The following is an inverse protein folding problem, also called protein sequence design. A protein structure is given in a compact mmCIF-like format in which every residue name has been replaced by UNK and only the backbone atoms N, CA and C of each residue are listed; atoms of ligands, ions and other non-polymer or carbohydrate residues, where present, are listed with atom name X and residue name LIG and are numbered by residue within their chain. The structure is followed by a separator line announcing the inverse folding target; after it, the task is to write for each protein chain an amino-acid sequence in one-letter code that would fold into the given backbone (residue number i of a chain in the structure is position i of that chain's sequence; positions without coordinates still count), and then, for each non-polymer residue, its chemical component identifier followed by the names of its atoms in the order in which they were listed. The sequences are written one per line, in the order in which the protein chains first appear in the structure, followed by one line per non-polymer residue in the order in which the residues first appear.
data_IF_462430726141
#
_entry.id   IF_462430726141
#
_cell.length_a   1.000
_cell.length_b   1.000
_cell.length_c   1.000
_cell.angle_alpha   90.00
_cell.angle_beta   90.00
_cell.angle_gamma   90.00
#
_symmetry.space_group_name_H-M   'P 1'
#
loop_
_entity.id
_entity.type
_entity.pdbx_description
1 polymer ?
#
# COMPACT_ATOMS: atom_id res chain seq x y z
N UNK A 1 13.31 -13.67 16.80
CA UNK A 1 12.76 -13.11 16.00
C UNK A 1 14.72 -12.57 14.82
N UNK A 2 15.02 -12.81 13.53
CA UNK A 2 16.13 -12.49 12.94
C UNK A 2 16.33 -10.94 12.98
N UNK A 3 17.44 -10.79 13.60
CA UNK A 3 17.94 -9.28 14.03
C UNK A 3 17.97 -8.11 12.97
N UNK A 4 17.07 -8.34 11.27
CA UNK A 4 17.28 -7.52 10.45
C UNK A 4 15.89 -7.00 10.70
N UNK A 5 15.66 -5.45 11.13
CA UNK A 5 14.51 -4.52 11.75
C UNK A 5 14.00 -4.23 10.89
N UNK A 6 12.58 -3.97 10.85
CA UNK A 6 11.67 -3.74 9.66
C UNK A 6 11.68 -2.26 9.57
N UNK A 7 12.04 -2.05 8.06
CA UNK A 7 12.82 -0.42 7.78
C UNK A 7 11.22 0.56 7.94
N UNK A 8 10.61 0.67 9.48
CA UNK A 8 9.76 1.41 9.63
C UNK A 8 10.60 2.65 10.74
N UNK A 9 9.56 4.00 10.68
CA UNK A 9 10.02 4.76 11.45
C UNK A 9 10.50 4.67 13.18
N UNK A 10 11.63 4.71 13.94
CA UNK A 10 11.57 4.03 15.17
C UNK A 10 11.98 5.36 15.76
N UNK A 11 12.23 6.72 15.13
CA UNK A 11 12.26 7.65 15.99
C UNK A 11 11.78 8.46 17.19
N UNK A 12 10.58 7.81 17.19
CA UNK A 12 9.53 8.26 18.47
C UNK A 12 9.66 7.30 19.71
N UNK A 13 10.04 5.79 19.73
CA UNK A 13 10.42 5.21 20.61
C UNK A 13 12.30 4.91 20.88
N UNK A 14 13.12 4.89 19.58
CA UNK A 14 14.03 4.54 19.87
C UNK A 14 14.92 6.03 19.22
N UNK A 15 14.84 7.06 19.38
CA UNK A 15 15.66 8.09 18.95
C UNK A 15 16.93 7.91 18.42
N UNK A 16 17.71 7.09 19.62
CA UNK A 16 19.09 7.08 19.55
C UNK A 16 19.54 6.16 18.59
N UNK A 17 18.65 5.60 17.88
CA UNK A 17 19.36 4.91 16.15
C UNK A 17 18.71 5.35 14.94
N UNK A 18 18.01 6.58 15.30
CA UNK A 18 17.99 7.72 14.13
C UNK A 18 16.60 7.43 13.26
N UNK A 19 15.59 8.06 12.45
CA UNK A 19 14.58 8.29 11.90
C UNK A 19 13.69 6.62 11.91
N UNK A 20 14.56 5.99 11.43
CA UNK A 20 14.64 4.59 10.74
C UNK A 20 15.27 3.07 11.19
N UNK A 21 15.66 3.85 12.39
CA UNK A 21 16.88 3.01 13.53
C UNK A 21 17.65 2.45 12.63
N UNK A 22 17.88 3.21 11.49
CA UNK A 22 19.23 3.10 10.78
C UNK A 22 20.63 2.79 11.34
N UNK A 23 20.89 3.26 12.66
CA UNK A 23 21.99 2.91 13.42
C UNK A 23 22.24 1.97 14.09
N UNK A 24 20.78 1.43 14.73
CA UNK A 24 20.47 -0.17 15.16
C UNK A 24 21.57 -1.16 14.86
N UNK A 25 22.26 -1.62 15.39
CA UNK A 25 23.80 -2.89 15.13
C UNK A 25 24.77 -2.12 14.03
N UNK A 26 24.40 -1.19 14.04
CA UNK A 26 25.79 -0.35 13.07
C UNK A 26 27.68 -0.58 13.45
N UNK A 27 27.53 -1.21 14.65
CA UNK A 27 29.02 -1.45 15.07
C UNK A 27 29.61 0.12 15.83
N UNK A 28 28.58 1.34 15.36
CA UNK A 28 29.03 2.35 15.77
C UNK A 28 28.57 2.48 17.44
N UNK A 29 29.84 3.81 18.28
CA UNK A 29 28.93 3.32 19.85
C UNK A 29 28.55 3.59 20.26
N UNK A 30 27.58 2.62 21.06
CA UNK A 30 26.36 2.45 21.72
C UNK A 30 25.58 1.99 20.75
N UNK A 31 25.74 1.52 19.93
CA UNK A 31 24.39 1.11 18.99
C UNK A 31 24.23 -0.36 18.74
N UNK A 32 25.33 -1.18 19.23
CA UNK A 32 25.00 -2.44 19.46
C UNK A 32 25.74 -2.97 17.70
N UNK A 33 26.24 -4.16 17.99
CA UNK A 33 26.57 -5.00 16.02
C UNK A 33 25.81 -6.36 15.72
N UNK A 34 25.28 -5.89 14.82
CA UNK A 34 24.99 -6.70 14.28
C UNK A 34 26.07 -7.41 13.08
N UNK A 35 26.42 -9.05 13.69
CA UNK A 35 27.21 -9.23 13.04
C UNK A 35 27.54 -9.99 11.23
N UNK A 36 26.29 -10.01 10.77
CA UNK A 36 25.64 -10.04 9.41
C UNK A 36 25.50 -9.10 8.23
N UNK A 37 25.47 -7.92 9.04
CA UNK A 37 24.88 -6.48 8.28
C UNK A 37 26.46 -5.54 7.94
N UNK A 38 26.87 -5.12 6.52
CA UNK A 38 27.58 -4.13 6.37
C UNK A 38 26.84 -2.90 6.31
N UNK A 39 26.87 -1.74 7.16
CA UNK A 39 25.82 -0.80 6.83
C UNK A 39 26.21 0.11 5.55
N UNK A 40 25.34 0.09 4.40
CA UNK A 40 25.60 1.70 3.69
C UNK A 40 24.37 2.65 3.77
N UNK A 41 25.55 4.26 4.14
CA UNK A 41 24.74 4.93 4.41
C UNK A 41 25.03 5.87 2.88
N UNK A 42 23.92 6.51 2.64
CA UNK A 42 23.25 7.19 1.77
C UNK A 42 23.26 8.54 1.42
N UNK A 43 23.97 9.19 0.53
CA UNK A 43 24.24 10.80 0.93
C UNK A 43 22.99 11.50 0.37
N UNK A 44 22.28 12.20 1.16
CA UNK A 44 20.72 12.49 1.31
C UNK A 44 20.56 13.59 -0.05
N UNK A 45 21.72 14.31 -0.81
CA UNK A 45 21.40 14.95 -1.99
C UNK A 45 21.75 14.06 -3.13
N UNK A 46 22.05 12.79 -3.02
CA UNK A 46 22.05 11.90 -4.04
C UNK A 46 20.64 11.16 -4.32
N UNK A 47 20.01 10.91 -2.92
CA UNK A 47 18.78 10.17 -3.26
C UNK A 47 17.84 10.64 -4.28
N UNK A 48 16.89 9.40 -4.77
CA UNK A 48 15.93 9.37 -5.37
C UNK A 48 14.72 9.63 -4.77
N UNK A 49 14.33 10.62 -4.34
CA UNK A 49 12.65 10.95 -3.86
C UNK A 49 11.53 10.81 -4.92
N UNK A 50 10.38 9.73 -4.37
CA UNK A 50 9.63 9.89 -4.34
C UNK A 50 8.77 10.65 -5.22
N UNK A 51 8.16 10.63 -6.24
CA UNK A 51 7.08 12.19 -6.31
C UNK A 51 6.45 12.44 -5.22
N UNK A 52 6.01 12.10 -4.52
CA UNK A 52 4.68 12.30 -3.40
C UNK A 52 5.35 12.90 -2.00
N UNK A 53 7.07 12.75 -2.68
CA UNK A 53 7.56 13.70 -1.05
C UNK A 53 7.86 14.64 -1.59
N UNK A 54 8.01 15.45 0.17
CA UNK A 54 8.64 17.10 -0.93
C UNK A 54 10.37 16.90 -1.38
N UNK A 55 10.45 17.99 -1.88
CA UNK A 55 11.98 17.85 -2.75
C UNK A 55 12.34 18.76 -1.60
N UNK A 56 12.60 18.43 -0.14
CA UNK A 56 13.63 19.47 1.11
C UNK A 56 14.51 18.12 1.38
N UNK A 57 15.75 19.09 2.11
CA UNK A 57 16.80 18.44 2.98
C UNK A 57 16.16 17.45 3.95
N UNK A 58 15.18 18.02 4.70
CA UNK A 58 14.71 17.40 5.66
C UNK A 58 13.96 15.96 5.02
N UNK A 59 13.60 15.90 3.98
CA UNK A 59 12.41 14.87 3.67
C UNK A 59 13.83 13.75 3.31
N UNK A 60 15.07 14.46 1.95
CA UNK A 60 15.64 13.38 1.56
C UNK A 60 16.88 13.13 2.38
N UNK A 61 17.38 13.75 3.48
CA UNK A 61 17.30 12.92 4.94
C UNK A 61 16.82 11.68 5.33
N UNK A 62 15.37 12.25 5.92
CA UNK A 62 14.66 10.48 5.71
C UNK A 62 14.97 9.85 4.96
N UNK A 63 14.28 9.99 3.74
CA UNK A 63 14.49 8.95 2.41
C UNK A 63 15.91 8.28 2.48
N UNK A 64 17.00 8.98 2.96
CA UNK A 64 18.60 8.19 3.27
C UNK A 64 18.43 7.10 4.00
N UNK A 65 18.17 7.64 5.41
CA UNK A 65 17.70 6.73 6.44
C UNK A 65 17.18 5.84 6.16
N UNK A 66 15.88 5.92 5.32
CA UNK A 66 15.23 4.52 5.23
C UNK A 66 16.07 3.85 4.33
N UNK A 67 16.66 4.40 3.04
CA UNK A 67 17.62 3.57 2.03
C UNK A 67 18.30 2.75 3.07
N UNK A 68 19.57 3.31 4.19
CA UNK A 68 20.27 2.46 4.57
C UNK A 68 19.55 1.54 5.36
N UNK A 69 17.96 1.54 6.23
CA UNK A 69 17.52 0.51 6.85
C UNK A 69 16.64 -0.52 5.99
N UNK A 70 17.08 -0.14 4.49
CA UNK A 70 16.21 -1.06 3.66
C UNK A 70 17.27 -1.88 3.24
N UNK A 71 18.70 -1.42 2.74
CA UNK A 71 19.99 -2.16 2.55
C UNK A 71 19.99 -3.04 3.75
N UNK A 72 20.30 -3.46 5.17
CA UNK A 72 19.57 -3.78 6.22
C UNK A 72 18.78 -4.79 6.13
N UNK A 73 17.47 -4.44 5.43
CA UNK A 73 16.83 -5.57 5.19
C UNK A 73 16.91 -6.78 4.01
N UNK A 74 17.54 -6.17 2.73
CA UNK A 74 18.30 -7.40 1.70
C UNK A 74 19.19 -7.49 2.48
N UNK A 75 20.35 -7.54 2.80
CA UNK A 75 21.42 -8.36 3.62
C UNK A 75 20.48 -8.98 4.53
N UNK A 76 19.43 -8.98 5.22
CA UNK A 76 18.53 -9.92 5.91
C UNK A 76 17.92 -10.94 5.28
N UNK A 77 17.38 -10.68 4.31
CA UNK A 77 17.12 -11.47 3.30
C UNK A 77 17.75 -12.47 2.48
N UNK A 78 19.27 -12.01 1.96
CA UNK A 78 20.06 -12.67 1.61
C UNK A 78 20.73 -13.95 2.41
N UNK A 79 20.70 -13.20 3.66
CA UNK A 79 21.25 -14.44 5.06
C UNK A 79 20.31 -15.31 5.01
N UNK A 80 18.60 -15.01 4.70
CA UNK A 80 17.73 -15.79 5.25
C UNK A 80 17.57 -16.97 3.66
N UNK A 81 17.83 -16.23 2.60
CA UNK A 81 18.32 -17.10 1.26
C UNK A 81 19.29 -18.00 1.63
N UNK A 82 20.37 -17.86 2.32
CA UNK A 82 21.69 -18.39 2.39
C UNK A 82 21.35 -19.70 3.28
N UNK A 83 20.73 -19.37 4.54
CA UNK A 83 20.34 -20.28 5.01
C UNK A 83 19.56 -21.99 4.71
N UNK A 84 18.48 -21.57 3.81
CA UNK A 84 17.36 -22.38 3.15
C UNK A 84 18.48 -23.36 2.35
N UNK A 85 19.06 -22.30 1.81
CA UNK A 85 20.40 -23.42 0.74
C UNK A 85 21.26 -24.41 1.33
N UNK A 86 21.59 -23.50 2.59
CA UNK A 86 22.32 -24.68 3.53
C UNK A 86 21.91 -25.75 4.34
N UNK A 87 20.47 -25.39 4.39
CA UNK A 87 20.03 -26.59 5.13
C UNK A 87 19.45 -27.57 4.39
N UNK A 88 19.71 -27.16 2.66
CA UNK A 88 19.24 -28.02 1.43
C UNK A 88 17.75 -28.20 0.82
N UNK A 89 17.06 -26.40 1.77
CA UNK A 89 16.09 -26.29 1.11
C UNK A 89 15.96 -25.43 -0.09
N UNK A 90 16.84 -25.03 -1.02
CA UNK A 90 16.52 -24.40 -1.87
C UNK A 90 15.36 -24.98 -3.19
N UNK A 91 15.74 -25.99 -3.42
CA UNK A 91 14.92 -26.71 -4.75
C UNK A 91 13.70 -27.22 -4.21
N UNK A 92 13.19 -26.83 -2.52
CA UNK A 92 11.72 -27.65 -2.82
C UNK A 92 10.93 -26.53 -1.56
N UNK A 93 11.36 -25.21 -1.80
CA UNK A 93 10.45 -23.58 -1.17
C UNK A 93 10.21 -22.58 -1.97
N UNK A 94 8.95 -22.51 -2.18
CA UNK A 94 8.39 -21.24 -2.66
C UNK A 94 8.65 -20.09 -1.95
N UNK A 95 9.53 -18.92 -2.68
CA UNK A 95 9.50 -17.63 -1.82
C UNK A 95 8.84 -16.91 -2.03
N UNK A 96 8.29 -16.15 -0.91
CA UNK A 96 7.26 -15.21 -1.61
C UNK A 96 7.60 -13.68 -1.15
N UNK A 97 8.12 -12.76 -1.40
CA UNK A 97 8.64 -11.38 -0.84
C UNK A 97 8.01 -10.68 -0.91
N UNK A 98 7.69 -9.19 0.00
CA UNK A 98 6.12 -8.21 -0.09
C UNK A 98 6.64 -7.20 1.05
N UNK A 99 5.89 -6.49 0.82
CA UNK A 99 5.19 -5.06 1.46
C UNK A 99 3.82 -4.86 2.44
N UNK A 100 3.62 -4.77 3.35
CA UNK A 100 1.97 -4.66 3.67
C UNK A 100 1.54 -3.41 3.36
N UNK A 101 2.09 -2.52 3.21
CA UNK A 101 1.68 -1.68 2.78
C UNK A 101 2.74 -0.43 2.25
N UNK A 102 2.43 1.40 1.28
CA UNK A 102 3.30 1.77 1.54
C UNK A 102 4.17 2.67 2.40
N UNK A 103 4.96 2.97 1.86
CA UNK A 103 6.01 3.75 2.86
C UNK A 103 5.84 5.12 3.50
N UNK A 104 5.86 5.48 5.25
CA UNK A 104 5.53 6.14 6.05
C UNK A 104 5.87 7.35 5.64
N UNK A 105 5.69 7.88 4.74
CA UNK A 105 5.82 9.53 3.74
C UNK A 105 4.40 9.97 3.69
N UNK A 106 4.30 11.24 3.37
CA UNK A 106 3.45 11.52 3.26
C UNK A 106 2.30 11.27 1.89
N UNK A 107 1.29 10.89 1.92
CA UNK A 107 0.42 10.41 0.54
C UNK A 107 0.94 8.77 0.37
N UNK A 108 1.52 8.18 1.23
CA UNK A 108 2.22 6.43 1.36
C UNK A 108 1.95 6.01 2.25
N UNK A 109 1.85 5.16 3.43
CA UNK A 109 1.12 4.71 3.99
C UNK A 109 0.04 5.18 4.71
N UNK A 110 -1.40 4.34 5.56
CA UNK A 110 -2.69 5.21 5.32
C UNK A 110 -3.41 5.43 4.35
N UNK A 111 -2.37 6.13 2.95
CA UNK A 111 -3.56 5.94 2.33
C UNK A 111 -3.95 5.48 0.85
N UNK A 112 -4.74 5.27 0.34
CA UNK A 112 -5.02 4.65 -0.87
C UNK A 112 -5.17 4.56 -2.13
N UNK A 113 -4.03 5.63 -2.49
CA UNK A 113 -3.36 6.27 -3.51
C UNK A 113 -2.27 5.48 -3.42
N UNK A 114 -1.87 5.05 -4.85
CA UNK A 114 -0.47 4.40 -5.72
C UNK A 114 0.56 4.18 -4.64
N UNK A 115 1.15 5.17 -4.06
CA UNK A 115 1.80 5.14 -3.12
C UNK A 115 2.05 4.53 -1.72
N UNK A 116 0.26 4.72 -1.61
CA UNK A 116 0.24 3.85 0.36
C UNK A 116 -0.38 2.14 -0.20
N UNK A 117 -1.05 2.22 -1.27
CA UNK A 117 -1.76 0.95 -1.93
C UNK A 117 -0.56 0.14 -2.93
N UNK A 118 0.84 -0.03 -3.40
CA UNK A 118 1.11 -0.57 -4.47
C UNK A 118 1.85 -1.16 -3.71
N UNK A 119 2.47 -2.28 -3.16
CA UNK A 119 3.46 -2.85 -2.54
C UNK A 119 4.49 -3.93 -3.81
N UNK A 120 5.49 -4.20 -3.37
CA UNK A 120 6.40 -4.76 -3.96
C UNK A 120 5.88 -6.28 -3.99
N UNK A 121 5.87 -7.16 -5.07
CA UNK A 121 5.69 -8.47 -4.54
C UNK A 121 6.41 -9.19 -5.61
N UNK A 122 7.17 -10.34 -4.98
CA UNK A 122 8.09 -10.88 -6.07
C UNK A 122 7.65 -12.91 -5.42
N UNK A 123 7.33 -13.89 -6.66
CA UNK A 123 7.35 -15.00 -6.09
C UNK A 123 8.48 -15.55 -7.20
N UNK A 124 9.13 -16.33 -6.07
CA UNK A 124 10.26 -17.55 -6.88
C UNK A 124 10.03 -18.68 -6.48
N UNK A 125 9.57 -19.24 -7.61
CA UNK A 125 9.20 -20.98 -7.26
C UNK A 125 10.11 -21.67 -7.68
N UNK A 126 10.50 -22.66 -6.95
CA UNK A 126 11.88 -23.50 -7.39
C UNK A 126 11.69 -24.71 -8.61
N UNK A 127 9.94 -24.74 -9.02
CA UNK A 127 10.20 -25.58 -9.98
C UNK A 127 10.98 -25.23 -11.10
N UNK A 128 10.93 -26.40 -12.46
CA UNK A 128 12.25 -26.01 -13.15
C UNK A 128 11.22 -24.80 -14.29
N UNK A 129 10.09 -25.39 -14.83
CA UNK A 129 8.85 -24.43 -15.70
C UNK A 129 8.53 -23.31 -15.14
N UNK A 130 8.81 -22.70 -13.66
CA UNK A 130 8.63 -21.31 -13.61
C UNK A 130 9.37 -20.01 -14.34
N UNK A 131 9.01 -19.13 -14.82
CA UNK A 131 9.15 -18.20 -15.24
C UNK A 131 10.22 -17.57 -14.24
N UNK A 132 11.80 -17.41 -14.52
CA UNK A 132 12.78 -16.42 -14.05
C UNK A 132 12.98 -14.79 -14.30
N UNK A 133 12.89 -14.04 -13.79
CA UNK A 133 13.67 -12.81 -14.31
C UNK A 133 13.10 -12.25 -14.91
N UNK A 134 11.73 -12.35 -15.08
CA UNK A 134 10.23 -11.68 -15.54
C UNK A 134 9.46 -10.70 -14.79
N UNK A 135 8.52 -9.63 -15.62
CA UNK A 135 7.85 -8.75 -14.70
C UNK A 135 6.31 -9.39 -14.95
N UNK A 136 5.94 -9.51 -14.59
CA UNK A 136 4.36 -9.25 -14.78
C UNK A 136 3.26 -8.24 -14.77
N UNK A 137 2.63 -8.02 -15.45
CA UNK A 137 1.53 -6.83 -15.33
C UNK A 137 -0.32 -7.44 -14.66
N UNK A 138 -0.13 -8.25 -14.12
CA UNK A 138 -1.31 -9.15 -14.04
C UNK A 138 -1.95 -8.15 -12.57
N UNK A 139 -2.67 -7.99 -12.26
CA UNK A 139 -3.10 -7.42 -11.35
C UNK A 139 -3.11 -8.62 -10.10
N UNK A 140 -2.40 -8.38 -8.61
CA UNK A 140 -2.62 -8.82 -7.62
C UNK A 140 -2.86 -8.12 -6.54
N UNK A 141 -3.19 -9.07 -5.80
CA UNK A 141 -3.62 -8.14 -4.51
C UNK A 141 -2.65 -9.07 -3.64
N UNK A 142 -2.34 -8.67 -2.20
CA UNK A 142 -1.89 -9.61 -0.65
C UNK A 142 -2.98 -10.56 -0.43
N UNK A 143 -4.80 -10.29 -0.99
CA UNK A 143 -5.21 -11.39 -0.56
C UNK A 143 -5.32 -12.45 -1.20
N UNK A 144 -4.66 -12.50 -2.24
CA UNK A 144 -3.97 -13.57 -3.47
C UNK A 144 -2.99 -14.53 -2.57
N UNK A 145 -2.59 -14.06 -1.69
CA UNK A 145 -1.11 -14.45 -1.02
C UNK A 145 -1.94 -16.12 0.06
N UNK A 146 -2.98 -16.26 0.55
CA UNK A 146 -3.67 -17.11 0.84
C UNK A 146 -3.70 -18.43 0.05
N UNK A 147 -5.11 -17.79 -0.97
CA UNK A 147 -5.22 -19.07 -1.83
C UNK A 147 -4.17 -19.58 -2.82
N UNK A 148 -2.83 -18.97 -2.62
CA UNK A 148 -1.34 -19.07 -3.45
C UNK A 148 -0.89 -19.91 -2.58
N UNK A 149 -0.48 -20.06 -1.58
CA UNK A 149 0.07 -20.92 -0.53
C UNK A 149 -0.82 -22.44 -0.27
N UNK A 150 -2.07 -22.28 -0.32
CA UNK A 150 -3.24 -23.21 -0.49
C UNK A 150 -3.09 -24.20 -1.72
N UNK A 151 -2.94 -23.79 -2.54
CA UNK A 151 -2.59 -24.15 -4.17
C UNK A 151 -0.98 -24.91 -4.10
N UNK A 152 0.07 -24.00 -3.54
CA UNK A 152 1.47 -24.46 -3.52
C UNK A 152 1.47 -26.13 -2.45
N UNK A 153 0.84 -25.94 -1.20
CA UNK A 153 0.84 -27.20 -0.68
C UNK A 153 -0.69 -28.21 -0.94
N UNK A 154 -1.40 -27.81 -2.37
CA UNK A 154 -2.16 -29.13 -2.52
C UNK A 154 -3.30 -29.03 -1.50
N UNK A 155 -3.55 -28.42 -0.48
CA UNK A 155 -4.60 -28.31 0.49
C UNK A 155 -5.88 -27.59 -0.24
N UNK A 156 -6.93 -28.35 -0.05
CA UNK A 156 -8.10 -28.23 -0.91
C UNK A 156 -8.68 -27.10 -0.05
N UNK A 157 -8.91 -25.58 -0.70
CA UNK A 157 -9.90 -24.80 -0.10
C UNK A 157 -11.35 -25.41 0.65
N UNK A 158 -11.16 -25.67 1.95
CA UNK A 158 -12.43 -26.19 2.70
C UNK A 158 -13.25 -25.04 2.40
N UNK A 159 -14.60 -25.42 1.69
CA UNK A 159 -15.83 -24.43 1.10
C UNK A 159 -16.51 -24.83 2.84
N UNK A 160 -15.90 -24.20 3.96
CA UNK A 160 -16.72 -24.35 4.73
C UNK A 160 -17.38 -22.69 5.10
N UNK A 161 -18.87 -23.01 4.91
CA UNK A 161 -20.05 -22.25 4.75
C UNK A 161 -20.02 -21.01 3.91
N UNK A 162 -20.81 -21.39 2.81
CA UNK A 162 -21.40 -20.08 1.76
C UNK A 162 -20.89 -19.05 1.83
N UNK A 163 -19.83 -18.56 0.92
CA UNK A 163 -19.67 -17.80 -0.25
C UNK A 163 -19.22 -17.98 -1.28
N UNK A 164 -19.92 -17.77 -2.45
CA UNK A 164 -20.36 -18.49 -3.89
C UNK A 164 -19.00 -17.36 -4.50
N UNK A 165 -18.09 -18.02 -4.53
CA UNK A 165 -17.11 -17.87 -5.43
C UNK A 165 -16.63 -18.24 -6.84
N UNK A 166 -17.69 -16.82 -7.77
CA UNK A 166 -17.62 -17.49 -9.24
C UNK A 166 -17.34 -16.13 -10.27
N UNK A 167 -16.35 -15.35 -9.73
CA UNK A 167 -15.75 -14.30 -10.77
C UNK A 167 -14.76 -13.75 -10.63
N UNK A 168 -14.07 -12.85 -11.62
CA UNK A 168 -12.91 -12.33 -12.01
C UNK A 168 -12.07 -11.93 -10.54
N UNK A 169 -12.93 -11.10 -9.50
CA UNK A 169 -12.66 -10.47 -9.05
C UNK A 169 -12.73 -11.16 -7.43
N UNK A 170 -11.95 -11.88 -7.32
CA UNK A 170 -11.96 -13.05 -6.21
C UNK A 170 -10.31 -13.38 -5.91
N UNK A 171 -10.17 -13.26 -4.73
CA UNK A 171 -9.15 -13.40 -4.21
C UNK A 171 -8.38 -15.03 -5.02
N UNK A 172 -7.27 -14.90 -5.31
CA UNK A 172 -6.95 -16.09 -6.52
C UNK A 172 -5.72 -16.52 -6.00
N UNK A 173 -4.83 -17.89 -6.58
CA UNK A 173 -3.67 -18.47 -6.78
C UNK A 173 -2.71 -17.34 -7.89
N UNK A 174 -1.52 -17.25 -7.43
CA UNK A 174 -1.06 -16.51 -8.30
C UNK A 174 -0.06 -17.30 -8.77
N UNK A 175 0.27 -18.84 -8.44
CA UNK A 175 1.04 -19.80 -9.34
C UNK A 175 1.07 -19.96 -10.98
N UNK A 176 0.03 -19.78 -11.49
CA UNK A 176 -0.47 -20.01 -12.93
C UNK A 176 0.31 -18.70 -13.30
N UNK A 177 0.87 -17.57 -12.74
CA UNK A 177 1.76 -16.64 -12.96
C UNK A 177 2.85 -16.96 -13.27
N UNK A 178 3.15 -18.06 -12.45
CA UNK A 178 4.93 -18.24 -12.73
C UNK A 178 5.01 -19.34 -14.21
N UNK A 179 3.91 -19.63 -14.29
CA UNK A 179 4.07 -20.63 -15.62
C UNK A 179 4.34 -19.87 -16.99
N UNK A 180 3.09 -19.10 -16.98
CA UNK A 180 2.79 -18.21 -18.27
C UNK A 180 2.02 -17.15 -18.16
N UNK A 181 2.56 -15.67 -18.34
CA UNK A 181 1.81 -14.04 -18.55
C UNK A 181 0.53 -14.73 -18.69
N UNK A 182 -0.36 -14.19 -18.23
CA UNK A 182 -2.00 -13.93 -18.12
C UNK A 182 -2.08 -13.58 -19.35
N UNK A 183 -3.14 -13.29 -20.57
CA UNK A 183 -3.54 -12.60 -21.26
C UNK A 183 -4.09 -11.31 -20.51
N UNK A 184 -3.90 -9.86 -21.44
CA UNK A 184 -4.38 -8.63 -21.06
C UNK A 184 -6.20 -8.64 -20.71
N UNK A 185 -6.70 -8.14 -20.33
CA UNK A 185 -7.72 -8.06 -19.76
C UNK A 185 -8.20 -6.86 -18.76
N UNK A 186 -9.32 -6.07 -19.58
CA UNK A 186 -9.93 -4.71 -18.61
C UNK A 186 -10.89 -5.48 -17.43
N UNK A 187 -11.21 -6.55 -17.68
CA UNK A 187 -11.68 -7.20 -16.60
C UNK A 187 -10.94 -7.39 -15.05
N UNK A 188 -9.45 -7.03 -14.91
CA UNK A 188 -9.15 -7.46 -13.63
C UNK A 188 -9.29 -6.28 -13.04
N UNK A 189 -9.57 -6.54 -11.67
CA UNK A 189 -9.21 -5.54 -10.54
C UNK A 189 -8.66 -6.08 -9.26
N UNK A 190 -8.40 -4.88 -8.86
CA UNK A 190 -7.73 -5.19 -7.24
C UNK A 190 -8.87 -3.90 -6.25
N UNK A 191 -9.22 -4.58 -4.91
CA UNK A 191 -9.78 -3.98 -4.00
C UNK A 191 -9.20 -3.05 -3.00
N UNK A 192 -8.98 -1.78 -2.50
CA UNK A 192 -8.78 -1.63 -1.24
C UNK A 192 -10.30 -1.25 -0.30
N UNK A 193 -9.87 -1.71 1.05
CA UNK A 193 -10.55 -1.30 1.93
C UNK A 193 -9.42 -0.52 3.39
N UNK A 194 -10.10 0.50 3.65
CA UNK A 194 -9.66 0.96 5.16
C UNK A 194 -10.68 1.47 5.83
N UNK A 195 -10.58 1.49 7.36
CA UNK A 195 -11.54 1.37 7.99
C UNK A 195 -10.97 3.14 9.19
N UNK A 196 -9.93 2.57 9.98
CA UNK A 196 -9.40 3.06 10.83
C UNK A 196 -7.97 2.57 10.93
N UNK A 197 -6.70 3.78 11.51
CA UNK A 197 -5.15 3.22 10.98
C UNK A 197 -5.01 2.62 13.10
N UNK A 198 -5.02 4.32 13.86
CA UNK A 198 -5.44 4.53 14.94
C UNK A 198 -6.75 4.32 14.88
N UNK A 199 -7.19 4.09 16.47
CA UNK A 199 -8.44 4.26 16.81
C UNK A 199 -8.81 5.59 16.99
N UNK A 200 -8.49 6.27 17.14
CA UNK A 200 -8.64 7.71 16.89
C UNK A 200 -8.90 8.52 15.19
N UNK A 201 -8.46 7.55 14.67
CA UNK A 201 -8.35 8.05 13.37
C UNK A 201 -9.37 7.36 12.24
N UNK A 202 -10.73 7.86 12.34
CA UNK A 202 -11.98 7.72 11.78
C UNK A 202 -12.12 8.14 10.16
N UNK A 203 -11.24 7.45 9.28
CA UNK A 203 -11.16 7.86 7.98
C UNK A 203 -11.53 7.03 6.93
N UNK A 204 -12.79 6.37 6.79
CA UNK A 204 -13.11 5.05 6.17
C UNK A 204 -12.76 5.44 4.46
N UNK A 205 -12.26 4.30 3.52
CA UNK A 205 -12.04 5.12 1.94
C UNK A 205 -12.21 3.26 1.62
N UNK A 206 -12.87 3.46 0.35
CA UNK A 206 -12.70 2.14 -0.32
C UNK A 206 -12.18 2.58 -1.68
N UNK A 207 -11.58 1.63 -2.43
CA UNK A 207 -10.75 2.04 -3.31
C UNK A 207 -11.45 0.43 -4.33
N UNK A 208 -11.23 0.90 -6.04
CA UNK A 208 -11.38 -0.18 -7.05
C UNK A 208 -10.31 0.42 -8.14
N UNK A 209 -9.19 -0.58 -8.46
CA UNK A 209 -8.04 -0.29 -9.16
C UNK A 209 -7.99 -1.35 -10.51
N UNK A 210 -8.14 -1.00 -11.58
CA UNK A 210 -8.52 -1.88 -12.61
C UNK A 210 -6.86 -1.73 -13.50
N UNK A 211 -6.60 -1.89 -14.91
CA UNK A 211 -5.10 -2.10 -15.53
C UNK A 211 -4.73 -0.16 -15.85
N UNK A 212 -6.51 0.56 -15.64
CA UNK A 212 -6.12 1.74 -16.56
C UNK A 212 -6.54 2.79 -15.61
N UNK A 213 -7.99 2.20 -14.87
CA UNK A 213 -8.74 3.61 -14.00
C UNK A 213 -8.35 3.15 -12.61
N UNK A 214 -8.80 3.79 -11.77
CA UNK A 214 -8.44 4.00 -10.21
C UNK A 214 -9.55 4.85 -9.79
N UNK A 215 -10.52 4.16 -9.00
CA UNK A 215 -11.88 4.91 -8.32
C UNK A 215 -11.44 4.98 -6.50
N UNK A 216 -11.67 6.15 -5.88
CA UNK A 216 -11.38 5.98 -4.48
C UNK A 216 -12.92 6.53 -4.02
N UNK A 217 -12.84 6.17 -2.96
CA UNK A 217 -14.15 6.36 -2.54
C UNK A 217 -13.94 6.97 -0.74
N UNK A 218 -14.03 7.99 -0.45
CA UNK A 218 -13.97 8.95 1.08
C UNK A 218 -15.19 9.20 1.24
N UNK A 219 -15.23 8.26 2.42
CA UNK A 219 -16.72 7.80 3.20
C UNK A 219 -16.80 8.99 4.06
N UNK A 220 -15.63 9.80 4.59
CA UNK A 220 -15.58 10.76 5.96
C UNK A 220 -15.20 11.76 5.29
N UNK A 221 -15.19 12.19 4.14
CA UNK A 221 -14.68 13.23 2.68
C UNK A 221 -14.63 14.93 3.84
N UNK A 222 -15.89 15.25 4.22
CA UNK A 222 -16.20 16.42 4.89
C UNK A 222 -15.75 16.51 6.37
N UNK A 223 -14.46 15.66 6.92
CA UNK A 223 -13.38 15.72 8.17
C UNK A 223 -11.75 15.92 7.38
N UNK A 224 -11.34 16.51 8.09
CA UNK A 224 -9.76 16.45 7.71
C UNK A 224 -9.14 15.23 7.63
N UNK A 225 -8.18 14.60 6.54
CA UNK A 225 -7.66 13.14 6.46
C UNK A 225 -7.00 13.21 8.30
N UNK A 226 -6.77 12.84 8.91
CA UNK A 226 -6.07 12.24 10.05
C UNK A 226 -4.73 12.31 9.43
N UNK A 227 -3.75 12.34 10.43
CA UNK A 227 -2.38 11.99 10.51
C UNK A 227 -2.26 10.92 12.00
N UNK A 228 -1.28 10.11 11.60
CA UNK A 228 -0.48 9.33 12.32
C UNK A 228 0.48 9.63 13.41
N UNK A 229 0.42 9.36 14.71
CA UNK A 229 1.33 10.01 15.97
C UNK A 229 3.07 10.38 15.19
N UNK A 230 3.43 8.69 14.49
CA UNK A 230 4.19 8.35 14.09
C UNK A 230 4.75 8.97 12.72
N UNK A 231 3.90 9.43 12.12
CA UNK A 231 4.42 10.26 10.62
C UNK A 231 4.37 11.85 11.33
N UNK A 232 3.44 12.10 11.89
CA UNK A 232 3.06 13.23 12.81
C UNK A 232 4.60 14.07 12.75
N UNK A 233 5.65 13.25 13.84
CA UNK A 233 6.82 14.09 14.62
C UNK A 233 7.88 13.58 13.54
N UNK A 234 7.61 13.00 12.17
CA UNK A 234 8.82 12.92 11.62
C UNK A 234 9.22 14.13 11.11
N UNK A 235 10.72 14.40 10.59
CA UNK A 235 11.38 15.36 10.21
C UNK A 235 10.33 15.97 8.60
N UNK A 236 10.33 14.70 7.84
CA UNK A 236 9.70 15.24 6.69
C UNK A 236 8.59 15.84 7.31
N UNK A 237 7.18 16.01 7.78
CA UNK A 237 5.93 16.49 8.67
C UNK A 237 6.45 17.55 8.59
N UNK A 238 6.70 17.38 9.59
CA UNK A 238 7.57 18.86 10.57
C UNK A 238 7.97 19.99 9.79
N UNK A 239 8.46 19.01 8.43
CA UNK A 239 8.96 20.40 7.32
C UNK A 239 7.81 20.84 6.62
N UNK A 240 6.70 19.97 6.16
CA UNK A 240 5.97 20.20 5.35
C UNK A 240 4.72 21.41 6.63
N UNK A 241 4.79 20.91 7.57
CA UNK A 241 4.01 22.17 8.33
C UNK A 241 4.62 23.30 9.00
N UNK A 242 5.84 23.09 9.06
CA UNK A 242 6.49 24.67 9.58
C UNK A 242 6.54 25.56 8.27
N UNK A 243 6.83 24.71 7.35
CA UNK A 243 7.04 25.79 6.01
C UNK A 243 5.67 26.23 5.50
N UNK A 244 4.30 25.31 5.50
CA UNK A 244 2.60 25.83 5.26
C UNK A 244 2.64 26.60 6.40
N UNK A 245 2.64 26.79 7.66
CA UNK A 245 2.77 27.70 8.89
C UNK A 245 2.92 29.64 8.58
N UNK A 246 4.35 29.02 8.12
CA UNK A 246 5.54 30.02 7.95
C UNK A 246 5.36 30.79 6.93
N UNK A 247 4.08 29.83 5.57
CA UNK A 247 4.38 31.06 4.28
C UNK A 247 5.56 31.09 3.18
N UNK A 248 6.64 29.95 3.50
CA UNK A 248 7.75 29.26 2.68
C UNK A 248 7.00 28.56 1.82
N UNK A 249 8.22 28.32 0.61
CA UNK A 249 7.79 27.81 -0.54
C UNK A 249 7.74 26.17 0.13
N UNK A 250 7.18 25.51 -1.01
CA UNK A 250 6.90 24.11 -0.33
C UNK A 250 7.31 23.16 -1.25
N UNK A 251 8.41 22.82 -2.10
CA UNK A 251 8.38 21.56 -3.17
C UNK A 251 7.69 20.29 -2.97
N UNK A 252 6.35 20.65 -3.08
CA UNK A 252 5.70 19.09 -2.82
C UNK A 252 4.31 18.96 -4.13
N UNK A 253 4.06 17.52 -4.42
CA UNK A 253 3.03 17.61 -5.66
C UNK A 253 1.90 17.92 -4.75
N UNK A 254 1.37 18.33 -3.64
CA UNK A 254 0.31 18.92 -2.98
C UNK A 254 0.20 19.93 -1.84
N UNK A 255 -0.85 20.46 -1.68
CA UNK A 255 -0.46 21.26 -0.24
C UNK A 255 -1.32 21.13 0.82
N UNK A 256 -0.90 20.74 2.09
CA UNK A 256 -1.42 20.59 3.13
C UNK A 256 -3.25 20.46 3.40
N UNK A 257 -3.50 21.59 2.43
CA UNK A 257 -5.04 22.05 2.87
C UNK A 257 -5.76 20.75 2.10
N UNK A 258 -5.00 20.42 0.40
CA UNK A 258 -5.73 19.49 -0.31
C UNK A 258 -5.58 18.41 0.25
N UNK A 259 -4.24 17.68 0.93
CA UNK A 259 -3.82 16.57 1.73
C UNK A 259 -5.25 16.55 2.71
N UNK A 260 -5.26 17.31 3.76
CA UNK A 260 -6.43 17.20 4.36
C UNK A 260 -7.84 16.91 3.75
N UNK A 261 -8.19 17.97 2.81
CA UNK A 261 -9.66 18.16 2.67
C UNK A 261 -9.86 17.49 1.17
N UNK A 262 -10.28 16.18 1.02
CA UNK A 262 -10.33 15.52 -0.34
C UNK A 262 -11.64 15.25 -0.66
N UNK A 263 -12.32 15.48 -1.90
CA UNK A 263 -13.50 15.22 -1.97
C UNK A 263 -13.71 13.74 -2.10
N UNK A 264 -15.30 13.72 -2.20
CA UNK A 264 -15.78 12.34 -1.53
C UNK A 264 -15.66 10.81 -2.65
N UNK A 265 -15.47 11.54 -3.95
CA UNK A 265 -14.81 10.42 -5.44
C UNK A 265 -13.84 10.88 -5.73
N UNK A 266 -12.55 10.31 -6.07
CA UNK A 266 -11.59 10.81 -7.38
C UNK A 266 -11.53 9.55 -7.83
N UNK A 267 -11.32 10.33 -9.03
CA UNK A 267 -11.46 9.10 -10.40
C UNK A 267 -9.91 9.60 -11.05
N UNK A 268 -9.12 8.55 -11.76
CA UNK A 268 -7.78 8.30 -12.24
C UNK A 268 -7.66 7.98 -13.21
N UNK A 269 -6.82 8.30 -14.19
CA UNK A 269 -6.12 7.49 -15.48
C UNK A 269 -4.95 6.93 -15.22
N UNK A 270 -4.70 5.81 -14.50
CA UNK A 270 -3.29 5.47 -14.10
C UNK A 270 -2.54 5.33 -15.13
N UNK A 271 -2.39 5.36 -16.72
CA UNK A 271 -2.15 5.17 -17.72
C UNK A 271 -1.23 6.54 -18.31
N UNK A 272 -2.29 7.53 -17.79
CA UNK A 272 -1.76 8.48 -18.20
C UNK A 272 -1.35 9.87 -16.94
N UNK A 273 -1.52 9.43 -16.15
CA UNK A 273 -1.26 10.17 -14.80
C UNK A 273 -0.91 9.06 -13.88
N UNK A 274 0.23 8.14 -13.38
CA UNK A 274 0.78 7.66 -12.45
C UNK A 274 0.71 7.68 -11.35
N UNK A 275 0.46 9.18 -11.20
CA UNK A 275 0.94 9.91 -9.98
C UNK A 275 -0.16 10.11 -9.31
N UNK A 276 -1.45 10.19 -9.99
CA UNK A 276 -2.78 10.40 -9.49
C UNK A 276 -3.17 12.02 -8.77
N UNK A 277 -2.61 12.80 -9.75
CA UNK A 277 -2.56 13.84 -9.42
C UNK A 277 -3.64 14.83 -10.14
N UNK A 278 -4.33 14.48 -11.00
CA UNK A 278 -5.49 14.84 -11.65
C UNK A 278 -7.05 14.35 -11.47
N UNK A 279 -7.88 14.75 -10.23
CA UNK A 279 -8.90 13.76 -10.49
C UNK A 279 -10.02 14.47 -11.32
N UNK A 280 -10.09 13.14 -12.45
CA UNK A 280 -11.20 12.85 -13.21
C UNK A 280 -12.88 12.74 -12.85
N UNK A 281 -13.13 13.02 -11.80
CA UNK A 281 -14.53 12.60 -11.43
C UNK A 281 -15.46 13.73 -11.82
N UNK A 282 -16.15 13.26 -11.65
CA UNK A 282 -17.38 14.43 -12.64
C UNK A 282 -17.57 14.93 -14.24
N UNK A 283 -16.08 14.10 -14.73
CA UNK A 283 -15.90 14.58 -15.99
C UNK A 283 -16.76 14.08 -16.86
N UNK A 284 -17.92 14.68 -17.77
CA UNK A 284 -18.85 13.91 -18.75
C UNK A 284 -18.30 12.87 -20.10
N UNK A 285 -17.08 13.03 -20.06
CA UNK A 285 -16.66 12.05 -21.11
C UNK A 285 -15.85 10.63 -20.52
N UNK A 286 -16.11 10.76 -18.95
CA UNK A 286 -16.03 9.52 -17.87
C UNK A 286 -16.49 8.88 -17.55
N UNK A 287 -18.24 9.56 -17.50
CA UNK A 287 -19.39 9.11 -16.92
C UNK A 287 -20.01 7.64 -16.82
N UNK A 288 -19.63 6.82 -17.91
CA UNK A 288 -19.72 5.17 -17.79
C UNK A 288 -18.43 4.67 -17.13
N UNK A 289 -17.35 5.00 -17.46
CA UNK A 289 -16.46 4.59 -16.78
C UNK A 289 -16.34 4.29 -15.37
N UNK A 290 -16.57 5.51 -14.58
CA UNK A 290 -17.13 6.17 -13.69
C UNK A 290 -18.03 5.45 -12.79
N UNK A 291 -19.06 5.58 -13.44
CA UNK A 291 -20.54 3.67 -13.15
C UNK A 291 -19.96 2.99 -13.20
N UNK A 292 -19.48 2.27 -14.59
CA UNK A 292 -19.11 1.00 -14.52
C UNK A 292 -17.76 0.90 -13.13
N UNK A 293 -17.06 1.42 -12.63
CA UNK A 293 -16.31 1.18 -11.46
C UNK A 293 -16.84 1.44 -9.98
N UNK A 294 -18.06 2.69 -9.75
CA UNK A 294 -18.72 2.38 -8.49
C UNK A 294 -20.01 1.29 -8.40
N UNK A 295 -20.14 0.72 -9.42
CA UNK A 295 -20.84 -0.68 -9.84
C UNK A 295 -20.37 -2.00 -9.00
N UNK A 296 -19.11 -1.67 -9.67
CA UNK A 296 -17.97 -3.21 -9.37
C UNK A 296 -17.65 -2.67 -8.00
N UNK A 297 -17.13 -1.27 -7.52
CA UNK A 297 -16.73 -1.53 -5.96
C UNK A 297 -17.94 -1.79 -4.96
N UNK A 298 -19.42 -1.98 -5.34
CA UNK A 298 -20.48 -1.49 -4.39
C UNK A 298 -20.62 -3.25 -4.30
N UNK A 299 -20.90 -3.98 -5.70
CA UNK A 299 -20.72 -5.18 -5.87
C UNK A 299 -19.65 -6.41 -4.98
N UNK A 300 -18.55 -5.56 -5.00
CA UNK A 300 -17.09 -6.21 -4.30
C UNK A 300 -17.55 -5.81 -2.57
N UNK A 301 -18.30 -4.42 -2.30
CA UNK A 301 -18.69 -4.72 -0.94
C UNK A 301 -19.50 -5.41 -0.49
N UNK A 302 -20.63 -5.75 -0.83
CA UNK A 302 -21.70 -6.65 -1.04
C UNK A 302 -21.10 -7.78 -0.73
N UNK A 303 -20.19 -8.40 -1.66
CA UNK A 303 -19.93 -9.76 -1.70
C UNK A 303 -19.27 -10.24 -0.55
N UNK A 304 -18.30 -9.24 -0.14
CA UNK A 304 -17.30 -9.11 1.22
C UNK A 304 -18.41 -8.74 2.22
N UNK A 305 -19.35 -8.51 2.59
CA UNK A 305 -20.14 -8.19 3.38
C UNK A 305 -20.00 -6.63 3.95
N UNK A 306 -19.36 -6.22 3.50
CA UNK A 306 -18.95 -4.30 4.42
C UNK A 306 -19.69 -3.79 5.10
N UNK A 307 -19.57 -3.82 6.30
CA UNK A 307 -20.91 -2.89 6.87
C UNK A 307 -20.70 -1.76 6.37
N UNK A 308 -19.95 -1.16 5.99
CA UNK A 308 -19.75 0.83 5.68
C UNK A 308 -20.41 0.51 4.07
N UNK A 309 -20.88 -0.74 3.90
CA UNK A 309 -21.69 -0.17 2.25
C UNK A 309 -22.78 0.55 1.61
N UNK A 310 -23.21 1.42 2.58
CA UNK A 310 -24.01 1.87 2.41
C UNK A 310 -23.98 3.67 3.05
N UNK A 311 -23.03 3.74 3.42
CA UNK A 311 -22.22 5.13 4.48
C UNK A 311 -21.53 6.06 2.82
N UNK A 312 -21.77 7.07 3.31
CA UNK A 312 -21.97 8.16 4.56
C UNK A 312 -23.70 8.81 4.05
N UNK A 313 -23.92 7.92 2.72
CA UNK A 313 -25.31 8.51 2.23
C UNK A 313 -26.96 7.73 3.13
N UNK A 314 -26.23 6.57 3.23
CA UNK A 314 -27.19 5.59 3.88
C UNK A 314 -27.04 4.62 5.05
N UNK A 315 -28.15 4.17 5.62
CA UNK A 315 -27.99 3.50 6.59
C UNK A 315 -28.38 2.05 6.07
N UNK A 316 -27.49 0.47 6.60
CA UNK A 316 -27.66 -0.22 6.16
C UNK A 316 -28.50 -1.94 7.38
N UNK A 317 -30.02 -1.73 6.49
CA UNK A 317 -30.85 -2.42 7.53
C UNK A 317 -30.78 -3.67 6.24
N UNK A 318 -31.07 -4.81 7.58
CA UNK A 318 -30.45 -6.24 6.46
C UNK A 318 -29.80 -6.02 5.22
N UNK A 319 -29.70 -6.30 4.40
CA UNK A 319 -29.23 -5.95 2.92
C UNK A 319 -29.83 -4.99 1.82
N UNK A 320 -30.13 -3.55 2.37
CA UNK A 320 -31.22 -2.24 1.94
C UNK A 320 -30.32 -1.59 2.33
N UNK A 321 -29.87 -0.55 1.69
CA UNK A 321 -29.57 0.93 1.51
C UNK A 321 -30.64 1.82 1.52
N UNK A 322 -30.72 2.61 3.06
CA UNK A 322 -32.01 3.43 2.86
C UNK A 322 -31.36 4.96 3.30
N UNK A 323 -31.74 5.92 2.38
CA UNK A 323 -30.96 7.67 2.65
C UNK A 323 -31.36 7.83 4.43
N UNK A 324 -30.01 8.70 4.29
CA UNK A 324 -29.62 8.68 5.77
C UNK A 324 -30.34 10.29 6.36
N UNK A 325 -30.84 10.96 5.42
CA UNK A 325 -31.64 12.25 5.41
C UNK A 325 -33.19 11.89 4.96
N UNK A 326 -33.53 10.17 4.73
CA UNK A 326 -34.73 9.87 4.67
C UNK A 326 -35.76 10.57 3.63
N UNK A 327 -35.21 11.15 2.78
CA UNK A 327 -35.44 11.81 1.59
C UNK A 327 -36.13 13.14 1.65
N UNK A 328 -35.83 13.67 2.58
CA UNK A 328 -36.18 15.32 3.06
C UNK A 328 -35.04 16.24 2.47
N UNK A 329 -34.38 15.97 1.86
CA UNK A 329 -33.15 17.02 1.44
C UNK A 329 -34.28 17.55 -0.12
N UNK A 330 -34.59 18.73 0.38
CA UNK A 330 -35.24 19.74 -0.68
C UNK A 330 -33.94 20.06 -1.97
#
# INVERSE_FOLDING_TARGET
MWGFYDPHRCGNSEPQYGAFCERFGSGEPGMGTIPDWAPWYYQWDEVQLPYHVQDTEAARRDIAAQYTTMSRLDQGVGLLLKELEAAGHKEDTLVIYTSDNGIPFPGGRTNLHEAGLRAPLILASPQPAARRNQASYAMASQLDLMPTLLDWFGVPAERREDNEITHSDQPKSLLPILIKEPAYSEAEAVFGSQTHHEVSMYYPMRAVRTRRYKLLHNLHYAMPFPIDQDLYVSPTFQDILNRTRSKRPLPWYKTLRQYYYRPQWELYDLRRDPAELNNLHGKPSLSEVEAGLRARLQAWQRRTADPWRCAPAAVLVHDRCFALDNGLTD
#
